data_IF_780816031518
#
_entry.id   IF_780816031518
#
_cell.length_a   1.000
_cell.length_b   1.000
_cell.length_c   1.000
_cell.angle_alpha   90.00
_cell.angle_beta   90.00
_cell.angle_gamma   90.00
#
_symmetry.space_group_name_H-M   'P 1'
#
loop_
_entity.id
_entity.type
_entity.pdbx_description
1 polymer ?
#
# COMPACT_ATOMS: atom_id res chain seq x y z
N UNK A 1 26.62 -14.38 -1.14
CA UNK A 1 26.67 -13.97 0.54
C UNK A 1 27.96 -13.51 0.98
N UNK A 2 28.71 -14.43 0.40
CA UNK A 2 30.23 -14.28 0.88
C UNK A 2 30.96 -12.78 0.62
N UNK A 3 30.90 -12.27 0.21
CA UNK A 3 31.03 -11.10 -0.70
C UNK A 3 30.88 -9.72 0.19
N UNK A 4 29.65 -9.97 0.14
CA UNK A 4 28.65 -8.67 1.10
C UNK A 4 28.65 -8.67 2.66
N UNK A 5 29.08 -10.11 3.43
CA UNK A 5 29.82 -10.34 4.54
C UNK A 5 30.77 -10.00 5.00
N UNK A 6 31.86 -9.70 4.09
CA UNK A 6 33.12 -9.31 3.81
C UNK A 6 32.70 -7.68 3.81
N UNK A 7 32.40 -7.18 2.82
CA UNK A 7 32.17 -5.24 2.70
C UNK A 7 31.68 -4.72 4.26
N UNK A 8 30.61 -5.45 4.71
CA UNK A 8 30.11 -5.42 5.85
C UNK A 8 30.71 -5.49 6.94
N UNK A 9 31.95 -6.20 7.39
CA UNK A 9 32.43 -6.63 8.19
C UNK A 9 33.75 -5.17 8.31
N UNK A 10 34.47 -5.33 6.95
CA UNK A 10 35.10 -4.01 6.81
C UNK A 10 34.53 -2.99 6.85
N UNK A 11 33.37 -2.16 6.84
CA UNK A 11 32.38 -1.37 7.19
C UNK A 11 32.67 -0.93 8.34
N UNK A 12 32.05 -1.81 8.93
CA UNK A 12 32.20 -1.50 10.48
C UNK A 12 33.50 -1.59 10.95
N UNK A 13 34.43 -2.68 10.87
CA UNK A 13 35.79 -1.90 10.90
C UNK A 13 36.88 -0.77 10.96
N UNK A 14 36.40 -0.29 9.84
CA UNK A 14 36.79 1.10 9.23
C UNK A 14 35.61 2.09 9.74
N UNK A 15 34.32 2.02 10.14
CA UNK A 15 33.52 2.83 10.87
C UNK A 15 34.47 3.25 12.57
N UNK A 16 34.81 1.59 12.63
CA UNK A 16 35.62 1.88 14.26
C UNK A 16 37.01 2.36 14.46
N UNK A 17 37.61 2.22 13.46
CA UNK A 17 39.05 2.85 13.03
C UNK A 17 39.62 3.76 12.64
N UNK A 18 38.48 4.10 11.91
CA UNK A 18 38.75 6.00 11.62
C UNK A 18 37.75 6.70 12.61
N UNK A 19 38.06 7.80 13.11
CA UNK A 19 37.45 8.93 13.41
C UNK A 19 37.32 9.61 12.28
N UNK A 20 36.29 9.77 11.34
CA UNK A 20 36.32 10.05 9.62
C UNK A 20 35.94 11.73 10.04
N UNK A 21 36.80 12.33 9.79
CA UNK A 21 37.06 13.39 10.02
C UNK A 21 37.80 14.04 11.86
N UNK A 22 38.25 13.47 12.11
CA UNK A 22 38.16 13.52 13.88
C UNK A 22 36.83 13.52 14.54
N UNK A 23 36.07 12.78 14.00
CA UNK A 23 34.89 12.37 14.62
C UNK A 23 34.61 11.16 15.45
N UNK A 24 34.56 10.87 16.72
CA UNK A 24 34.29 10.24 17.35
C UNK A 24 32.78 8.95 16.39
N UNK A 25 33.04 8.00 16.41
CA UNK A 25 31.59 7.39 15.82
C UNK A 25 30.66 6.96 17.28
N UNK A 26 29.87 7.11 17.54
CA UNK A 26 28.83 6.35 18.39
C UNK A 26 27.98 4.57 18.24
N UNK A 27 27.58 4.83 16.48
CA UNK A 27 27.21 4.01 16.01
C UNK A 27 27.40 4.08 14.97
N UNK A 28 27.46 2.40 14.19
CA UNK A 28 27.38 2.54 12.60
C UNK A 28 26.81 0.87 12.48
N UNK A 29 26.04 0.84 11.60
CA UNK A 29 25.20 -0.27 11.25
C UNK A 29 24.59 -0.03 10.19
N UNK A 30 23.64 -1.10 9.80
CA UNK A 30 22.86 -1.07 8.71
C UNK A 30 21.60 -0.83 8.67
N UNK A 31 20.91 0.04 8.06
CA UNK A 31 19.70 0.81 8.48
C UNK A 31 18.56 0.44 7.42
N UNK A 32 17.61 -0.40 7.30
CA UNK A 32 16.54 -0.48 6.33
C UNK A 32 15.22 0.77 6.24
N UNK A 33 15.15 1.71 5.23
CA UNK A 33 14.85 2.94 5.16
C UNK A 33 13.72 2.34 4.11
N UNK A 34 12.24 2.61 4.37
CA UNK A 34 10.95 2.99 3.69
C UNK A 34 11.63 4.17 2.68
N UNK A 35 11.81 4.71 1.10
CA UNK A 35 12.26 5.84 0.85
C UNK A 35 10.63 6.61 0.51
N UNK A 36 9.76 6.05 0.47
CA UNK A 36 8.68 6.76 0.48
C UNK A 36 7.66 6.14 1.40
N UNK A 37 6.26 6.88 1.91
CA UNK A 37 5.23 6.05 2.57
C UNK A 37 4.81 4.93 2.03
N UNK A 38 4.48 4.56 1.08
CA UNK A 38 3.97 3.23 0.47
C UNK A 38 4.81 2.41 -0.29
N UNK A 39 6.51 2.72 -0.53
CA UNK A 39 7.31 1.78 -0.92
C UNK A 39 7.96 0.64 -0.23
N UNK A 40 7.34 -0.61 -0.80
CA UNK A 40 7.64 -1.85 -0.61
C UNK A 40 9.85 -2.31 -0.05
N UNK A 41 10.60 -1.77 -1.62
CA UNK A 41 12.10 -1.94 -1.43
C UNK A 41 12.40 -0.99 -0.31
N UNK A 42 12.43 -1.50 0.90
CA UNK A 42 13.29 -1.44 1.72
C UNK A 42 15.00 -1.08 1.32
N UNK A 43 15.70 -0.19 0.94
CA UNK A 43 16.44 0.82 0.78
C UNK A 43 17.57 0.43 1.59
N UNK A 44 18.40 -0.75 2.12
CA UNK A 44 20.19 -0.62 2.97
C UNK A 44 20.28 0.64 2.74
N UNK A 45 20.99 0.91 4.05
CA UNK A 45 22.04 2.43 4.01
C UNK A 45 22.73 2.08 5.31
N UNK A 46 23.93 2.53 4.61
CA UNK A 46 25.04 2.29 5.49
C UNK A 46 25.14 3.76 6.64
N UNK A 47 24.73 3.81 7.95
CA UNK A 47 24.21 4.70 8.85
C UNK A 47 25.40 4.84 10.08
N UNK A 48 25.84 6.23 10.08
CA UNK A 48 26.70 6.37 11.11
C UNK A 48 26.01 7.24 12.14
N UNK A 49 26.12 7.84 13.41
CA UNK A 49 25.86 8.65 14.33
C UNK A 49 27.21 9.13 15.11
N UNK A 50 27.92 10.47 15.09
CA UNK A 50 28.91 10.94 15.16
C UNK A 50 28.56 11.67 16.67
N UNK A 51 29.87 11.76 17.66
CA UNK A 51 29.84 12.24 18.97
C UNK A 51 29.21 13.29 18.72
N UNK A 52 28.32 14.08 19.74
CA UNK A 52 27.79 15.69 19.46
C UNK A 52 26.98 16.00 18.90
N UNK A 53 26.14 14.61 17.76
CA UNK A 53 25.93 14.74 16.42
C UNK A 53 24.48 14.38 16.57
N UNK A 54 23.16 15.07 16.34
CA UNK A 54 21.75 14.52 16.70
C UNK A 54 20.84 14.49 15.15
N UNK A 55 21.88 13.60 14.55
CA UNK A 55 22.36 13.60 13.00
C UNK A 55 22.19 12.22 12.65
N UNK A 56 21.60 11.35 12.46
CA UNK A 56 22.29 10.02 11.11
C UNK A 56 22.63 10.56 10.05
N UNK A 57 23.84 9.96 9.19
CA UNK A 57 24.71 10.33 8.27
C UNK A 57 24.55 9.14 7.50
N UNK A 58 24.07 9.14 6.23
CA UNK A 58 23.75 7.76 5.60
C UNK A 58 24.63 8.14 4.31
N UNK A 59 25.28 6.15 3.82
CA UNK A 59 25.84 6.25 2.39
C UNK A 59 24.53 5.22 1.79
N UNK A 60 24.73 5.01 0.45
CA UNK A 60 24.73 3.91 -0.69
C UNK A 60 24.89 2.98 -0.80
N UNK A 61 26.72 2.57 -0.31
CA UNK A 61 27.44 1.69 -0.51
C UNK A 61 28.82 1.66 0.14
N UNK A 62 29.39 1.00 0.27
CA UNK A 62 30.54 0.76 1.10
C UNK A 62 31.61 1.89 0.10
N UNK A 63 31.74 2.11 -1.17
CA UNK A 63 32.27 2.49 -1.88
C UNK A 63 31.89 4.14 -1.54
N UNK A 64 31.29 4.31 -1.19
CA UNK A 64 30.48 5.88 -1.01
C UNK A 64 30.98 6.25 0.40
N UNK A 65 31.10 5.45 0.89
CA UNK A 65 32.01 5.76 2.35
C UNK A 65 33.05 5.95 2.13
N UNK A 66 33.82 4.85 1.79
CA UNK A 66 35.13 4.80 1.62
C UNK A 66 35.65 6.46 0.63
N UNK A 67 34.85 6.57 -0.26
CA UNK A 67 34.99 7.96 -1.05
C UNK A 67 34.43 9.27 -0.43
N UNK A 68 34.24 8.92 0.75
CA UNK A 68 33.33 10.12 1.86
C UNK A 68 32.35 10.67 1.25
N UNK A 69 31.65 10.34 0.02
CA UNK A 69 30.24 10.81 -0.35
C UNK A 69 29.46 10.81 0.25
N UNK A 70 28.83 11.63 1.12
CA UNK A 70 27.95 11.31 2.48
C UNK A 70 26.45 11.54 1.47
N UNK A 71 25.47 11.20 1.27
CA UNK A 71 24.07 10.88 0.54
C UNK A 71 23.11 11.83 0.92
N UNK A 72 22.88 11.68 2.48
CA UNK A 72 22.13 12.57 3.52
C UNK A 72 22.73 12.34 4.91
N UNK A 73 22.15 13.59 5.59
CA UNK A 73 22.20 13.71 7.28
C UNK A 73 20.56 14.26 7.33
N UNK A 74 20.31 13.15 8.37
CA UNK A 74 19.00 13.35 8.98
C UNK A 74 18.99 13.81 10.05
N UNK A 75 18.39 15.15 10.71
CA UNK A 75 18.08 14.99 12.14
C UNK A 75 17.61 14.13 12.87
N UNK A 76 17.39 13.86 14.04
CA UNK A 76 16.35 13.27 14.69
C UNK A 76 16.54 14.09 15.90
N UNK A 77 15.01 14.09 16.98
CA UNK A 77 14.54 14.66 18.47
C UNK A 77 14.11 13.33 19.10
N UNK A 78 13.44 12.31 18.30
CA UNK A 78 13.05 11.51 19.47
C UNK A 78 13.12 9.94 18.58
N UNK A 79 13.18 8.66 19.68
CA UNK A 79 13.19 7.40 19.11
C UNK A 79 12.37 6.69 19.80
N UNK A 80 11.94 5.63 18.97
CA UNK A 80 10.76 4.67 19.82
C UNK A 80 10.77 3.40 18.99
N UNK A 81 10.57 2.38 19.88
CA UNK A 81 10.55 0.84 19.22
C UNK A 81 9.18 1.43 18.19
N UNK A 82 9.25 0.59 17.07
CA UNK A 82 8.20 -0.01 16.52
C UNK A 82 7.73 -1.42 15.96
N UNK A 83 6.76 -1.91 16.02
CA UNK A 83 6.04 -3.21 15.73
C UNK A 83 6.07 -3.34 14.51
N UNK A 84 5.54 -1.70 13.70
CA UNK A 84 5.52 -2.47 12.49
C UNK A 84 6.16 -3.19 11.57
N UNK A 85 7.96 -3.78 11.55
CA UNK A 85 8.68 -4.65 11.27
C UNK A 85 8.93 -5.51 12.32
N UNK A 86 9.64 -6.55 12.46
CA UNK A 86 10.47 -7.35 12.77
C UNK A 86 11.96 -6.47 13.24
N UNK A 87 12.22 -6.19 14.61
CA UNK A 87 13.61 -4.93 14.76
C UNK A 87 13.09 -3.74 14.29
N UNK A 88 12.16 -3.49 14.54
CA UNK A 88 12.01 -1.84 13.83
C UNK A 88 11.89 -0.83 14.66
N UNK A 89 12.18 0.33 14.42
CA UNK A 89 12.24 1.86 15.10
C UNK A 89 11.77 2.76 14.37
N UNK A 90 11.28 3.35 15.16
CA UNK A 90 10.82 5.44 14.29
C UNK A 90 11.68 6.18 15.02
N UNK A 91 11.79 7.19 14.21
CA UNK A 91 12.83 8.18 15.30
C UNK A 91 11.93 9.57 14.18
N UNK A 92 11.81 11.13 15.10
CA UNK A 92 11.01 12.28 14.35
C UNK A 92 12.06 13.36 13.82
N UNK A 93 11.87 13.78 13.12
CA UNK A 93 13.06 15.18 13.09
C UNK A 93 12.26 16.45 13.84
N UNK A 94 13.37 17.20 13.91
CA UNK A 94 12.86 18.44 14.79
C UNK A 94 11.19 18.92 13.87
N UNK A 95 11.55 18.39 13.16
CA UNK A 95 10.28 19.29 11.57
C UNK A 95 8.88 18.49 12.14
N UNK A 96 9.14 17.25 12.92
CA UNK A 96 8.04 16.42 13.19
C UNK A 96 8.10 15.02 12.19
N UNK A 97 8.76 15.08 10.88
CA UNK A 97 8.73 13.89 10.11
C UNK A 97 8.91 12.25 10.75
N UNK A 98 8.75 11.95 10.81
CA UNK A 98 8.75 10.45 11.14
C UNK A 98 9.31 9.62 10.18
N UNK A 99 10.34 8.89 10.56
CA UNK A 99 11.26 8.05 9.84
C UNK A 99 11.22 6.23 10.52
N UNK A 100 10.75 5.62 9.60
CA UNK A 100 10.55 4.32 10.39
C UNK A 100 11.67 3.25 9.36
N UNK A 101 12.09 2.49 10.44
CA UNK A 101 13.58 1.70 10.01
C UNK A 101 13.64 0.47 10.79
N UNK A 102 14.54 -0.34 10.11
CA UNK A 102 14.59 -1.66 10.74
C UNK A 102 15.85 -2.34 10.73
N UNK A 103 16.53 -3.15 11.66
CA UNK A 103 17.52 -3.70 11.63
C UNK A 103 17.72 -5.16 11.17
N UNK A 104 18.52 -6.02 11.36
CA UNK A 104 18.73 -7.40 10.91
C UNK A 104 17.98 -8.20 12.61
N UNK A 105 18.72 -7.64 13.05
CA UNK A 105 18.96 -8.78 14.55
C UNK A 105 18.43 -7.64 15.58
N UNK A 106 17.75 -8.04 16.89
CA UNK A 106 17.05 -7.40 18.02
C UNK A 106 18.14 -6.65 18.63
N UNK A 107 19.18 -7.21 18.69
CA UNK A 107 20.05 -7.13 19.19
C UNK A 107 20.81 -5.07 18.80
N UNK A 108 20.41 -5.20 17.67
CA UNK A 108 21.30 -4.27 16.96
C UNK A 108 20.14 -2.70 16.94
N UNK A 109 18.81 -3.18 16.89
CA UNK A 109 17.54 -2.34 17.32
C UNK A 109 17.79 -1.88 18.56
N UNK A 110 18.18 -2.42 19.87
CA UNK A 110 18.67 -1.73 21.19
C UNK A 110 19.54 -1.19 21.12
N UNK A 111 20.62 -1.66 20.24
CA UNK A 111 22.36 -0.37 20.54
C UNK A 111 21.75 1.04 19.97
N UNK A 112 20.95 0.94 18.43
CA UNK A 112 20.27 1.93 17.69
C UNK A 112 19.51 2.71 18.83
N UNK A 113 18.43 2.19 19.59
CA UNK A 113 17.65 2.90 20.24
C UNK A 113 17.91 3.74 21.71
N UNK A 114 18.93 2.65 22.18
CA UNK A 114 20.43 3.15 23.47
C UNK A 114 20.88 4.24 22.92
N UNK A 115 21.58 4.29 22.08
CA UNK A 115 22.46 5.58 21.41
C UNK A 115 21.77 6.67 21.30
N UNK A 116 21.00 6.63 20.05
CA UNK A 116 19.86 7.83 19.63
C UNK A 116 19.55 8.39 21.01
N UNK A 117 18.64 7.53 21.66
CA UNK A 117 18.50 8.38 23.06
C UNK A 117 19.15 8.91 24.18
N UNK A 118 20.65 8.64 24.54
CA UNK A 118 21.45 9.08 24.83
C UNK A 118 22.25 10.03 23.78
N UNK A 119 21.82 10.19 22.37
CA UNK A 119 22.00 11.56 22.06
C UNK A 119 21.19 12.75 22.72
N UNK A 120 20.15 12.48 22.36
CA UNK A 120 18.98 13.61 22.80
C UNK A 120 18.66 13.83 24.51
N UNK A 121 19.12 12.75 25.18
CA UNK A 121 19.37 13.41 26.31
C UNK A 121 20.55 13.71 26.86
N UNK A 122 21.87 13.89 26.02
CA UNK A 122 22.74 14.87 26.22
C UNK A 122 22.75 16.36 25.29
N UNK A 123 21.81 16.21 24.66
CA UNK A 123 21.39 17.71 23.79
C UNK A 123 21.27 19.29 24.90
N UNK A 124 22.04 19.95 24.14
CA UNK A 124 21.73 21.45 25.15
C UNK A 124 20.52 21.94 24.79
N UNK A 125 19.78 22.67 26.03
CA UNK A 125 18.31 22.76 25.77
C UNK A 125 18.52 24.11 24.89
N UNK A 126 17.75 24.15 23.20
CA UNK A 126 17.69 24.93 22.63
C UNK A 126 16.35 25.83 22.94
N UNK A 127 16.27 27.03 23.26
CA UNK A 127 14.90 28.13 23.81
C UNK A 127 14.29 28.33 22.14
N UNK A 128 13.26 27.47 22.02
CA UNK A 128 11.88 27.50 20.95
C UNK A 128 11.92 28.85 19.80
N UNK A 129 11.68 28.34 18.85
CA UNK A 129 11.31 29.67 17.71
C UNK A 129 12.34 30.38 16.67
N UNK A 130 13.21 29.59 16.28
CA UNK A 130 13.81 29.99 14.90
C UNK A 130 13.61 29.07 13.72
N UNK A 131 12.85 29.69 12.95
CA UNK A 131 12.43 29.41 11.63
C UNK A 131 13.62 29.86 10.94
N UNK A 132 13.99 28.80 9.62
CA UNK A 132 14.99 29.30 8.60
C UNK A 132 13.93 29.46 7.34
N UNK A 133 14.41 30.93 7.10
CA UNK A 133 13.08 31.04 5.84
C UNK A 133 14.13 30.73 4.58
N UNK A 134 13.29 29.81 3.65
CA UNK A 134 14.02 29.22 2.14
C UNK A 134 12.89 30.12 1.26
N UNK A 135 12.90 31.05 0.60
CA UNK A 135 12.22 31.74 -0.40
C UNK A 135 13.35 31.80 -1.63
N UNK A 136 13.33 31.42 -2.63
CA UNK A 136 13.84 31.48 -4.01
C UNK A 136 13.77 30.41 -4.86
N UNK A 137 12.54 30.05 -5.69
CA UNK A 137 12.66 28.96 -6.58
C UNK A 137 11.67 29.21 -7.69
N UNK A 138 11.96 29.38 -8.73
CA UNK A 138 10.95 29.92 -10.06
C UNK A 138 10.55 28.83 -10.32
N UNK A 139 9.59 28.53 -8.90
CA UNK A 139 8.06 27.47 -9.31
C UNK A 139 7.47 28.12 -10.41
N UNK A 140 6.47 26.87 -11.75
CA UNK A 140 5.46 26.85 -11.85
C UNK A 140 4.31 26.75 -11.19
N UNK A 141 3.42 27.60 -10.61
CA UNK A 141 1.85 27.04 -9.92
C UNK A 141 1.15 25.90 -11.26
N UNK A 142 0.57 24.89 -10.71
CA UNK A 142 0.00 24.20 -11.23
C UNK A 142 -0.89 24.95 -12.39
N UNK A 143 -1.92 25.49 -12.03
CA UNK A 143 -2.51 26.43 -12.55
C UNK A 143 -2.07 26.93 -13.98
N UNK A 144 -0.81 27.45 -13.59
CA UNK A 144 0.21 28.10 -15.05
C UNK A 144 0.54 27.00 -15.71
N UNK A 145 1.10 26.12 -15.08
CA UNK A 145 1.63 24.67 -16.07
C UNK A 145 0.49 24.08 -17.38
N UNK A 146 -0.69 23.85 -16.25
CA UNK A 146 -1.99 23.14 -16.89
C UNK A 146 -2.41 24.21 -18.29
N UNK A 147 -2.35 25.65 -17.65
CA UNK A 147 -2.77 26.59 -19.10
C UNK A 147 -1.81 26.42 -20.22
N UNK A 148 -0.21 26.58 -20.28
CA UNK A 148 0.82 26.47 -21.01
C UNK A 148 0.44 25.31 -21.70
N UNK A 149 0.40 23.76 -21.19
CA UNK A 149 0.39 22.42 -21.84
C UNK A 149 -1.05 22.61 -22.26
N UNK A 150 -2.05 22.82 -22.31
CA UNK A 150 -3.34 23.11 -23.18
C UNK A 150 -3.24 23.98 -24.18
N UNK A 151 -2.62 24.97 -23.91
CA UNK A 151 -2.24 25.99 -25.08
C UNK A 151 -1.36 25.26 -26.21
N UNK A 152 -0.18 24.75 -25.52
CA UNK A 152 0.89 24.06 -26.63
C UNK A 152 0.14 22.90 -26.71
N UNK A 153 -1.34 22.28 -26.88
CA UNK A 153 -1.56 20.70 -27.59
C UNK A 153 -2.71 20.93 -28.19
N UNK A 154 -3.41 22.10 -28.47
CA UNK A 154 -4.71 22.55 -29.38
C UNK A 154 -4.66 22.16 -30.60
N UNK A 155 -3.16 22.27 -31.64
CA UNK A 155 -3.14 22.35 -32.32
C UNK A 155 -3.45 20.59 -33.51
N UNK A 156 -4.43 20.75 -34.77
CA UNK A 156 -5.08 19.57 -35.12
C UNK A 156 -3.70 18.59 -35.62
N UNK A 157 -2.26 19.42 -35.87
CA UNK A 157 -1.58 18.23 -36.62
C UNK A 157 -0.59 17.58 -36.00
N UNK A 158 -1.30 16.66 -34.86
CA UNK A 158 -0.16 16.01 -33.78
C UNK A 158 0.31 14.42 -34.57
N UNK A 159 1.78 14.46 -34.60
CA UNK A 159 2.17 12.94 -34.60
C UNK A 159 1.64 11.93 -34.03
N UNK A 160 1.63 10.36 -34.32
CA UNK A 160 1.27 9.31 -33.41
C UNK A 160 2.61 9.28 -32.59
N UNK A 161 4.06 9.85 -32.15
CA UNK A 161 4.28 9.90 -30.87
C UNK A 161 3.42 11.28 -30.13
N UNK A 162 3.06 12.45 -30.60
CA UNK A 162 2.69 13.75 -29.80
C UNK A 162 1.26 12.78 -29.02
N UNK A 163 0.04 12.01 -29.93
CA UNK A 163 -0.97 10.97 -29.60
C UNK A 163 -0.58 10.08 -28.40
N UNK A 164 0.78 9.36 -28.17
CA UNK A 164 0.96 8.37 -27.62
C UNK A 164 1.37 9.34 -26.34
N UNK A 165 2.11 9.98 -26.50
CA UNK A 165 2.47 11.07 -25.48
C UNK A 165 1.26 11.42 -24.51
N UNK A 166 0.35 12.53 -25.57
CA UNK A 166 -1.08 12.91 -24.55
C UNK A 166 -1.90 11.56 -24.11
N UNK A 167 -2.06 10.72 -24.39
CA UNK A 167 -2.16 9.27 -23.82
C UNK A 167 -2.05 9.05 -22.79
N UNK A 168 -0.82 9.10 -22.67
CA UNK A 168 0.21 8.63 -21.10
C UNK A 168 0.21 9.95 -19.94
N UNK A 169 0.26 11.61 -20.93
CA UNK A 169 -0.35 12.30 -20.00
C UNK A 169 -2.04 12.36 -19.63
N UNK A 170 -2.65 11.77 -20.41
CA UNK A 170 -4.43 11.80 -19.66
C UNK A 170 -4.53 11.23 -19.02
N UNK A 171 -3.69 9.55 -18.99
CA UNK A 171 -3.73 8.72 -17.72
C UNK A 171 -2.83 9.35 -16.61
N UNK A 172 -1.91 10.16 -16.54
CA UNK A 172 -1.28 10.97 -15.49
C UNK A 172 -2.32 11.73 -15.41
N UNK A 173 -3.14 12.86 -15.75
CA UNK A 173 -4.11 13.67 -15.53
C UNK A 173 -5.12 12.89 -14.87
N UNK A 174 -5.73 12.00 -15.07
CA UNK A 174 -6.37 10.98 -14.17
C UNK A 174 -6.22 10.62 -12.99
N UNK A 175 -4.79 10.32 -12.94
CA UNK A 175 -4.18 9.97 -11.38
C UNK A 175 -3.91 11.38 -10.65
N UNK A 176 -4.10 12.76 -11.20
CA UNK A 176 -3.77 13.86 -10.45
C UNK A 176 -5.33 14.72 -9.96
N UNK A 177 -6.83 14.33 -10.72
CA UNK A 177 -7.83 14.32 -10.90
C UNK A 177 -8.36 13.53 -10.18
N UNK A 178 -8.25 13.22 -8.97
CA UNK A 178 -9.16 12.05 -8.52
C UNK A 178 -10.79 11.87 -8.78
N UNK A 179 -11.16 11.59 -9.79
CA UNK A 179 -13.08 11.41 -10.01
C UNK A 179 -13.38 11.41 -8.71
N UNK A 180 -14.30 12.21 -8.65
CA UNK A 180 -15.04 11.78 -7.46
C UNK A 180 -15.98 10.93 -7.57
N UNK A 181 -15.90 10.53 -6.84
CA UNK A 181 -16.23 9.29 -6.52
C UNK A 181 -17.95 9.00 -6.72
N UNK A 182 -18.41 10.09 -6.31
CA UNK A 182 -19.63 10.75 -6.68
C UNK A 182 -19.96 10.47 -7.83
N UNK A 183 -19.50 10.90 -8.75
CA UNK A 183 -19.92 11.03 -10.56
C UNK A 183 -19.83 9.47 -11.06
N UNK A 184 -19.51 8.21 -10.42
CA UNK A 184 -19.62 7.25 -10.87
C UNK A 184 -20.36 6.51 -10.61
N UNK A 185 -21.37 6.03 -11.65
CA UNK A 185 -22.63 5.01 -11.83
C UNK A 185 -22.42 3.62 -12.46
N UNK A 186 -22.89 2.61 -12.09
CA UNK A 186 -23.26 1.21 -12.22
C UNK A 186 -24.62 0.86 -13.25
N UNK A 187 -24.01 0.18 -14.31
CA UNK A 187 -25.27 -0.07 -15.01
C UNK A 187 -25.26 -1.48 -14.98
N UNK A 188 -26.18 -2.42 -14.64
CA UNK A 188 -26.96 -3.84 -14.86
C UNK A 188 -27.14 -4.39 -15.82
N UNK A 189 -26.63 -5.07 -16.95
CA UNK A 189 -26.81 -5.62 -18.38
C UNK A 189 -27.28 -6.99 -18.37
N UNK A 190 -27.85 -7.51 -19.08
CA UNK A 190 -28.04 -9.10 -19.13
C UNK A 190 -29.27 -9.47 -18.10
N UNK A 191 -29.38 -10.57 -18.36
CA UNK A 191 -30.46 -10.95 -17.39
C UNK A 191 -29.58 -11.63 -15.79
N UNK A 192 -30.12 -11.19 -14.84
CA UNK A 192 -29.31 -11.75 -13.71
C UNK A 192 -30.28 -13.12 -12.87
N UNK A 193 -29.54 -14.25 -12.73
CA UNK A 193 -28.55 -14.39 -13.03
C UNK A 193 -28.30 -15.65 -14.18
N UNK A 194 -27.18 -14.95 -15.10
CA UNK A 194 -26.74 -15.68 -16.81
C UNK A 194 -25.35 -15.46 -16.49
N UNK A 195 -24.61 -16.03 -17.49
CA UNK A 195 -23.44 -15.91 -18.45
C UNK A 195 -23.35 -14.44 -18.75
N UNK A 196 -24.65 -13.98 -19.42
CA UNK A 196 -24.38 -12.64 -20.31
C UNK A 196 -24.57 -11.28 -19.14
N UNK A 197 -24.52 -11.73 -17.58
CA UNK A 197 -24.85 -10.58 -16.54
C UNK A 197 -23.50 -10.06 -16.64
N UNK A 198 -23.50 -8.78 -16.54
CA UNK A 198 -22.23 -7.54 -16.19
C UNK A 198 -22.73 -6.87 -15.37
N UNK A 199 -22.19 -5.95 -14.86
CA UNK A 199 -22.24 -4.43 -14.06
C UNK A 199 -21.05 -3.98 -14.41
N UNK A 200 -21.37 -2.91 -15.40
CA UNK A 200 -20.61 -2.06 -15.92
C UNK A 200 -20.26 -0.45 -15.18
N UNK A 201 -19.53 0.43 -15.19
CA UNK A 201 -19.23 1.43 -14.49
C UNK A 201 -18.60 2.46 -15.69
N UNK A 202 -19.34 3.99 -15.08
CA UNK A 202 -19.49 4.90 -16.21
C UNK A 202 -18.86 6.33 -15.47
N UNK A 203 -17.74 6.83 -15.50
CA UNK A 203 -17.72 7.66 -14.80
C UNK A 203 -18.36 9.09 -16.02
N UNK A 204 -19.13 10.31 -14.98
CA UNK A 204 -19.79 11.50 -15.80
C UNK A 204 -18.71 12.79 -15.75
N UNK A 205 -17.73 13.29 -16.52
CA UNK A 205 -17.13 13.92 -16.64
C UNK A 205 -17.56 15.34 -16.66
N UNK A 206 -16.88 16.68 -15.97
CA UNK A 206 -17.30 18.28 -16.05
C UNK A 206 -18.14 18.37 -17.94
N UNK A 207 -17.84 17.88 -18.86
CA UNK A 207 -18.41 18.14 -19.75
C UNK A 207 -20.19 17.42 -20.02
N UNK A 208 -20.38 16.52 -18.45
CA UNK A 208 -21.60 15.97 -18.55
C UNK A 208 -21.35 14.37 -19.70
N UNK A 209 -20.17 14.31 -20.18
CA UNK A 209 -19.45 13.49 -21.31
C UNK A 209 -19.91 11.60 -20.17
N UNK A 210 -20.57 10.83 -20.68
CA UNK A 210 -20.57 9.41 -20.01
C UNK A 210 -19.37 8.56 -20.57
N UNK A 211 -18.28 8.06 -19.78
CA UNK A 211 -17.60 7.17 -20.02
C UNK A 211 -17.47 5.91 -20.01
N UNK A 212 -17.53 5.10 -20.32
CA UNK A 212 -17.55 3.67 -19.53
C UNK A 212 -15.87 3.29 -18.94
N UNK A 213 -15.85 2.99 -18.01
CA UNK A 213 -14.45 2.73 -16.74
C UNK A 213 -13.78 1.72 -16.25
N UNK A 214 -12.89 1.37 -16.21
CA UNK A 214 -12.47 0.08 -15.38
C UNK A 214 -12.61 0.29 -13.71
N UNK A 215 -13.48 -0.72 -13.27
CA UNK A 215 -13.66 -0.60 -11.30
C UNK A 215 -12.07 -1.05 -10.98
N UNK A 216 -11.31 -1.70 -11.53
CA UNK A 216 -10.25 -2.26 -11.52
C UNK A 216 -9.03 -1.01 -11.37
N UNK A 217 -9.18 -0.44 -12.97
CA UNK A 217 -7.69 0.53 -12.90
C UNK A 217 -7.85 1.67 -13.00
N UNK A 218 -9.24 2.24 -13.07
CA UNK A 218 -9.49 3.80 -13.30
C UNK A 218 -10.20 4.23 -11.90
N UNK A 219 -11.05 3.62 -11.14
CA UNK A 219 -11.00 3.83 -9.92
C UNK A 219 -9.87 4.07 -8.88
N UNK A 220 -9.68 5.40 -8.40
CA UNK A 220 -8.80 5.39 -7.40
C UNK A 220 -8.56 4.78 -6.28
N UNK A 221 -7.86 3.97 -5.59
CA UNK A 221 -7.26 3.40 -4.31
C UNK A 221 -7.42 4.42 -3.29
N UNK A 222 -6.82 5.35 -3.65
CA UNK A 222 -6.82 6.11 -2.24
C UNK A 222 -7.38 7.53 -2.41
N UNK A 223 -8.27 7.83 -1.31
CA UNK A 223 -8.61 8.84 -1.69
C UNK A 223 -7.54 10.22 -0.92
N UNK A 224 -8.20 11.58 -0.99
CA UNK A 224 -7.13 12.51 -0.47
C UNK A 224 -6.75 12.35 1.17
N UNK A 225 -8.05 11.83 1.90
CA UNK A 225 -7.93 11.78 3.14
C UNK A 225 -7.19 11.00 3.78
N UNK A 226 -6.59 10.13 3.00
CA UNK A 226 -5.88 8.69 3.24
C UNK A 226 -6.90 7.52 3.70
N UNK A 227 -8.23 7.60 3.19
CA UNK A 227 -9.16 6.07 3.13
C UNK A 227 -9.23 5.32 1.44
N UNK A 228 -9.42 4.20 2.14
CA UNK A 228 -9.06 3.83 0.74
C UNK A 228 -10.78 3.84 -0.14
N UNK A 229 -10.88 3.25 -1.08
CA UNK A 229 -11.70 2.57 -1.82
C UNK A 229 -12.23 1.54 -2.08
N UNK A 230 -12.98 0.42 -2.16
CA UNK A 230 -13.64 -0.71 -1.77
C UNK A 230 -14.93 -0.90 -2.28
N UNK A 231 -14.75 -1.49 -3.39
CA UNK A 231 -15.70 -2.48 -4.43
C UNK A 231 -16.46 -4.05 -4.09
N UNK A 232 -17.46 -3.14 -3.75
CA UNK A 232 -18.59 -4.43 -3.32
C UNK A 232 -19.04 -5.47 -4.63
N UNK A 233 -18.20 -6.14 -4.20
CA UNK A 233 -19.12 -7.99 -5.92
C UNK A 233 -20.02 -8.78 -4.70
N UNK A 234 -19.61 -9.07 -4.00
CA UNK A 234 -20.71 -9.91 -3.26
C UNK A 234 -21.08 -9.24 -1.44
N UNK A 235 -23.02 -9.15 -2.15
CA UNK A 235 -23.71 -8.46 -1.06
C UNK A 235 -23.25 -8.94 0.15
N UNK A 236 -23.60 -8.63 1.50
CA UNK A 236 -23.53 -9.26 2.42
C UNK A 236 -24.95 -10.32 2.74
N UNK A 237 -24.58 -11.52 3.37
CA UNK A 237 -26.29 -12.16 3.23
C UNK A 237 -26.57 -12.74 1.51
N UNK A 238 -25.28 -12.24 1.25
CA UNK A 238 -25.76 -13.47 -0.47
C UNK A 238 -24.58 -14.34 -0.87
N UNK A 239 -24.72 -15.24 -1.91
CA UNK A 239 -23.77 -16.16 -2.18
C UNK A 239 -23.34 -16.24 -3.47
N UNK A 240 -23.79 -15.69 -4.47
CA UNK A 240 -23.32 -15.69 -6.02
C UNK A 240 -21.62 -15.13 -5.85
N UNK A 241 -21.18 -15.95 -6.24
CA UNK A 241 -19.71 -15.52 -6.54
C UNK A 241 -19.61 -14.52 -7.77
N UNK A 242 -19.59 -13.34 -7.23
CA UNK A 242 -19.39 -12.19 -8.22
C UNK A 242 -18.12 -11.72 -8.27
N UNK A 243 -17.29 -11.27 -9.76
CA UNK A 243 -16.11 -11.04 -9.17
C UNK A 243 -15.74 -9.94 -10.44
N UNK A 244 -14.67 -9.04 -10.53
CA UNK A 244 -14.17 -8.11 -11.90
C UNK A 244 -13.46 -9.27 -12.36
N UNK A 245 -14.29 -8.90 -13.54
CA UNK A 245 -13.77 -9.29 -14.56
C UNK A 245 -12.17 -9.29 -15.16
N UNK A 246 -11.21 -9.04 -14.65
CA UNK A 246 -9.86 -9.20 -15.17
C UNK A 246 -9.11 -9.52 -16.23
N UNK A 247 -9.95 -10.18 -16.99
CA UNK A 247 -9.61 -10.76 -18.13
C UNK A 247 -10.18 -10.30 -19.61
N UNK A 248 -11.22 -9.31 -19.22
CA UNK A 248 -12.60 -8.12 -19.96
C UNK A 248 -12.70 -7.06 -20.06
N UNK A 249 -12.58 -6.65 -21.19
CA UNK A 249 -12.62 -4.78 -21.46
C UNK A 249 -13.19 -4.33 -20.12
N UNK A 250 -12.48 -2.68 -20.07
CA UNK A 250 -13.22 -2.42 -18.96
C UNK A 250 -13.61 -3.20 -17.28
N UNK A 251 -13.30 -3.93 -17.45
CA UNK A 251 -13.32 -4.75 -15.87
C UNK A 251 -14.59 -5.05 -15.68
N UNK A 252 -15.91 -5.59 -16.25
CA UNK A 252 -17.46 -5.07 -15.69
C UNK A 252 -16.86 -6.09 -14.56
N UNK A 253 -18.16 -6.37 -13.26
CA UNK A 253 -18.12 -7.09 -12.67
C UNK A 253 -19.19 -8.42 -13.24
N UNK A 254 -18.88 -9.80 -13.17
CA UNK A 254 -19.53 -11.00 -13.85
C UNK A 254 -19.93 -12.17 -12.46
N UNK A 255 -20.67 -12.81 -12.78
CA UNK A 255 -20.75 -14.18 -12.12
C UNK A 255 -19.70 -14.77 -12.72
N UNK A 256 -18.42 -15.72 -11.54
CA UNK A 256 -17.58 -16.32 -11.84
C UNK A 256 -18.33 -17.96 -12.44
N UNK A 257 -17.80 -18.62 -13.04
CA UNK A 257 -17.99 -19.91 -13.93
C UNK A 257 -17.19 -20.90 -13.81
N UNK A 258 -17.66 -22.25 -13.00
CA UNK A 258 -16.83 -23.05 -12.46
C UNK A 258 -17.36 -24.52 -13.52
N UNK A 259 -17.00 -24.97 -14.51
CA UNK A 259 -17.37 -26.13 -14.98
C UNK A 259 -18.52 -26.06 -16.25
N UNK A 260 -18.70 -24.63 -16.44
CA UNK A 260 -20.07 -24.52 -17.14
C UNK A 260 -21.39 -24.22 -16.65
N UNK A 261 -21.25 -23.30 -15.18
CA UNK A 261 -21.82 -23.20 -14.44
C UNK A 261 -21.65 -22.06 -13.85
N UNK A 262 -22.74 -21.18 -13.57
CA UNK A 262 -22.97 -20.14 -12.54
C UNK A 262 -22.31 -20.65 -11.03
N UNK A 263 -21.36 -19.90 -10.90
CA UNK A 263 -20.41 -20.25 -8.96
C UNK A 263 -21.28 -19.80 -8.06
N UNK A 264 -21.67 -20.79 -7.28
CA UNK A 264 -22.54 -19.76 -5.47
C UNK A 264 -21.40 -20.44 -4.29
N UNK A 265 -21.29 -20.17 -3.60
CA UNK A 265 -20.82 -20.77 -2.52
C UNK A 265 -21.60 -21.58 -1.79
N UNK A 266 -21.21 -23.41 -1.75
CA UNK A 266 -21.91 -24.12 -0.77
C UNK A 266 -21.89 -24.03 0.49
N UNK A 267 -21.41 -23.47 0.87
CA UNK A 267 -20.97 -23.84 2.64
C UNK A 267 -22.28 -22.68 3.51
N UNK A 268 -22.29 -21.47 2.62
CA UNK A 268 -23.44 -20.83 3.20
C UNK A 268 -23.56 -19.13 2.27
N UNK A 269 -24.32 -18.24 2.95
CA UNK A 269 -24.40 -17.13 2.78
C UNK A 269 -22.92 -15.87 3.27
N UNK A 270 -22.49 -15.43 2.86
CA UNK A 270 -21.33 -14.43 3.06
C UNK A 270 -21.93 -13.74 4.10
N UNK A 271 -21.23 -13.51 5.18
CA UNK A 271 -22.08 -13.00 6.49
C UNK A 271 -21.57 -11.41 6.41
N UNK A 272 -20.51 -10.91 5.35
CA UNK A 272 -19.84 -9.84 5.16
C UNK A 272 -20.01 -9.41 4.01
N UNK A 273 -19.93 -8.06 3.28
CA UNK A 273 -19.82 -7.72 2.33
C UNK A 273 -18.40 -8.06 1.53
N UNK A 274 -17.83 -8.49 0.54
CA UNK A 274 -17.00 -8.70 -0.02
C UNK A 274 -16.62 -8.15 -1.42
N UNK A 275 -15.27 -7.76 -1.75
CA UNK A 275 -14.94 -7.93 -2.65
C UNK A 275 -13.28 -7.30 -3.20
N UNK A 276 -13.26 -6.43 -3.83
CA UNK A 276 -11.57 -6.10 -4.04
C UNK A 276 -11.54 -4.50 -3.83
N UNK A 277 -10.25 -4.28 -3.50
CA UNK A 277 -9.54 -2.40 -3.74
C UNK A 277 -8.80 -2.50 -5.33
N UNK A 278 -9.15 -1.17 -5.57
CA UNK A 278 -9.50 -0.84 -7.20
C UNK A 278 -7.43 -0.71 -6.76
N UNK A 279 -7.25 -0.81 -7.78
CA UNK A 279 -5.13 -0.14 -8.72
C UNK A 279 -4.40 -1.49 -7.32
N UNK A 280 -5.13 -2.39 -7.46
CA UNK A 280 -3.96 -3.64 -7.04
C UNK A 280 -4.39 -4.80 -7.29
N UNK A 281 -2.98 -5.92 -6.85
CA UNK A 281 -2.74 -6.70 -7.81
C UNK A 281 -1.82 -7.97 -7.15
N UNK A 282 -2.15 -8.93 -6.64
CA UNK A 282 -1.16 -9.97 -6.16
C UNK A 282 -0.10 -10.80 -7.06
N UNK A 283 0.80 -10.33 -7.36
CA UNK A 283 2.22 -10.83 -7.81
C UNK A 283 2.04 -12.17 -8.41
N UNK A 284 1.69 -13.41 -9.22
CA UNK A 284 1.87 -14.42 -9.07
C UNK A 284 3.64 -14.86 -9.52
N UNK A 285 4.35 -13.98 -9.74
CA UNK A 285 5.52 -14.01 -9.61
C UNK A 285 6.38 -13.70 -7.58
N UNK A 286 5.72 -13.05 -7.14
CA UNK A 286 5.82 -12.41 -6.08
C UNK A 286 5.70 -13.94 -4.92
N UNK A 287 6.55 -14.24 -4.25
CA UNK A 287 6.45 -15.15 -2.87
C UNK A 287 6.07 -14.05 -1.86
N UNK A 288 5.28 -14.59 -0.95
CA UNK A 288 4.78 -13.84 0.10
C UNK A 288 5.62 -15.13 1.39
N UNK A 289 6.65 -13.65 2.17
CA UNK A 289 7.46 -14.69 3.32
C UNK A 289 6.97 -15.37 4.40
N UNK A 290 5.55 -14.60 5.02
CA UNK A 290 4.64 -15.45 6.05
C UNK A 290 4.01 -16.63 5.45
N UNK A 291 3.74 -16.77 4.34
CA UNK A 291 3.28 -17.67 3.55
C UNK A 291 3.48 -18.80 3.19
N UNK A 292 4.47 -18.59 2.33
CA UNK A 292 5.70 -19.01 1.48
C UNK A 292 5.08 -19.59 -0.56
N UNK A 293 3.51 -18.57 -0.38
CA UNK A 293 3.39 -18.81 -1.82
C UNK A 293 3.50 -17.80 -1.96
N UNK A 294 3.03 -18.08 -3.54
CA UNK A 294 3.13 -16.39 -4.90
C UNK A 294 1.43 -16.02 -4.82
N UNK A 295 1.30 -15.05 -5.44
CA UNK A 295 -0.02 -14.16 -5.20
C UNK A 295 -0.90 -15.04 -6.02
N UNK A 296 -2.18 -14.77 -6.13
CA UNK A 296 -3.08 -15.43 -6.24
C UNK A 296 -3.74 -14.76 -8.11
N UNK A 297 -2.81 -13.66 -8.44
CA UNK A 297 -3.49 -12.97 -9.69
C UNK A 297 -4.56 -11.97 -9.71
N UNK A 298 -5.28 -12.38 -9.26
CA UNK A 298 -6.43 -11.23 -8.68
C UNK A 298 -5.86 -9.68 -7.84
N UNK A 299 -6.86 -8.62 -7.66
CA UNK A 299 -6.94 -7.72 -7.07
C UNK A 299 -7.34 -8.08 -5.72
N UNK A 300 -6.63 -7.42 -4.88
CA UNK A 300 -6.83 -7.81 -2.98
C UNK A 300 -7.93 -8.22 -3.00
N UNK A 301 -8.31 -9.10 -2.19
CA UNK A 301 -9.47 -8.96 -1.96
C UNK A 301 -9.89 -8.63 -0.67
N UNK A 302 -11.12 -8.02 0.02
CA UNK A 302 -11.58 -7.21 1.06
C UNK A 302 -12.93 -7.99 1.82
N UNK A 303 -12.85 -7.92 3.23
CA UNK A 303 -14.21 -7.99 4.09
C UNK A 303 -14.06 -6.96 4.65
N UNK A 304 -15.61 -5.99 4.10
CA UNK A 304 -16.34 -4.90 4.95
C UNK A 304 -17.66 -5.22 5.72
N UNK A 305 -16.86 -4.75 7.24
CA UNK A 305 -17.27 -5.61 7.89
C UNK A 305 -18.27 -4.76 9.16
N UNK A 306 -19.20 -3.64 7.94
CA UNK A 306 -19.61 -2.45 8.54
C UNK A 306 -21.44 -3.55 8.96
N UNK A 307 -21.95 -2.39 8.93
CA UNK A 307 -23.51 -3.38 9.57
C UNK A 307 -24.57 -3.28 8.18
N UNK A 308 -24.32 -2.16 7.49
CA UNK A 308 -24.99 -2.08 6.17
C UNK A 308 -24.43 -3.01 5.15
N UNK A 309 -25.71 -3.64 4.17
CA UNK A 309 -25.24 -3.87 3.14
C UNK A 309 -25.64 -3.84 1.89
N UNK A 310 -24.32 -3.58 0.94
CA UNK A 310 -24.16 -3.20 0.04
C UNK A 310 -24.56 -3.93 -1.36
N UNK A 311 -24.38 -2.80 -2.37
CA UNK A 311 -24.83 -3.69 -3.65
C UNK A 311 -23.50 -3.85 -4.30
N UNK A 312 -23.93 -5.05 -5.46
CA UNK A 312 -22.98 -5.66 -6.16
C UNK A 312 -22.41 -4.13 -6.90
N UNK A 313 -21.45 -3.96 -7.20
CA UNK A 313 -20.52 -2.65 -7.92
C UNK A 313 -20.86 -1.39 -7.16
N UNK A 314 -21.18 -1.54 -5.79
CA UNK A 314 -20.46 -0.13 -4.89
C UNK A 314 -19.73 -0.11 -4.66
N UNK A 315 -19.26 1.19 -4.73
CA UNK A 315 -17.95 2.12 -4.39
C UNK A 315 -18.19 2.32 -3.28
N UNK A 316 -17.41 1.82 -1.67
CA UNK A 316 -17.64 2.46 -0.63
C UNK A 316 -16.27 3.11 -0.31
N UNK A 317 -15.97 4.20 0.19
CA UNK A 317 -15.67 5.06 1.11
C UNK A 317 -14.68 4.07 2.32
N UNK A 318 -13.97 3.01 2.68
CA UNK A 318 -13.22 2.30 3.73
C UNK A 318 -12.10 3.13 4.63
N UNK A 319 -12.11 2.65 5.86
CA UNK A 319 -10.60 2.04 6.26
C UNK A 319 -9.99 1.05 6.60
N UNK A 320 -8.82 0.46 6.67
CA UNK A 320 -8.17 -0.46 6.90
C UNK A 320 -8.16 -0.43 8.19
N UNK A 321 -8.24 -1.92 8.55
CA UNK A 321 -7.97 -2.59 10.09
C UNK A 321 -7.63 -3.45 10.30
N UNK A 322 -7.32 -4.39 9.56
CA UNK A 322 -6.42 -5.78 9.45
C UNK A 322 -6.12 -6.33 8.08
N UNK A 323 -5.58 -7.50 8.48
CA UNK A 323 -5.79 -8.56 7.53
C UNK A 323 -5.25 -9.94 7.39
N UNK A 324 -6.03 -10.91 6.79
CA UNK A 324 -5.57 -12.19 6.74
C UNK A 324 -5.02 -13.06 5.87
N UNK A 325 -3.98 -13.86 5.86
CA UNK A 325 -3.35 -14.27 4.92
C UNK A 325 -3.72 -15.95 4.42
N UNK A 326 -4.72 -16.05 3.81
CA UNK A 326 -5.70 -17.02 3.40
C UNK A 326 -4.25 -17.58 2.52
N UNK A 327 -3.92 -18.87 2.99
CA UNK A 327 -3.21 -19.71 1.73
C UNK A 327 -4.32 -20.51 1.12
N UNK A 328 -4.52 -20.08 -0.64
CA UNK A 328 -5.81 -21.20 -0.87
C UNK A 328 -5.01 -21.30 -1.98
N UNK A 329 -4.94 -22.71 -2.55
CA UNK A 329 -4.37 -23.69 -2.96
C UNK A 329 -3.26 -23.70 -3.95
N UNK A 330 -2.19 -22.81 -2.98
CA UNK A 330 -1.03 -22.90 -2.74
C UNK A 330 -0.40 -21.12 -2.90
N UNK A 331 -1.09 -20.62 -3.67
CA UNK A 331 -1.34 -18.81 -3.44
C UNK A 331 -1.73 -18.48 -2.16
N UNK A 332 -1.15 -16.98 -1.85
CA UNK A 332 -1.54 -15.98 -1.23
C UNK A 332 -2.31 -15.09 -1.60
N UNK A 333 -3.44 -15.39 -0.75
CA UNK A 333 -5.00 -14.85 -1.15
C UNK A 333 -5.31 -14.02 0.37
N UNK A 334 -4.77 -12.63 -0.21
CA UNK A 334 -5.36 -11.91 1.14
C UNK A 334 -6.51 -11.03 1.60
N UNK A 335 -7.38 -11.44 2.45
CA UNK A 335 -8.59 -10.84 3.24
C UNK A 335 -8.00 -9.41 3.99
N UNK A 336 -8.46 -8.58 3.01
CA UNK A 336 -8.10 -7.30 4.19
C UNK A 336 -9.52 -6.69 4.77
N UNK A 337 -9.83 -6.59 5.97
CA UNK A 337 -10.22 -6.30 6.61
C UNK A 337 -10.72 -5.16 6.75
N UNK A 338 -11.84 -4.28 6.75
CA UNK A 338 -12.19 -3.23 6.23
C UNK A 338 -13.84 -2.65 7.20
N UNK A 339 -13.99 -1.58 7.38
CA UNK A 339 -15.00 -0.38 7.33
C UNK A 339 -15.13 0.60 6.82
N UNK A 340 -16.63 0.39 6.22
CA UNK A 340 -17.29 1.82 6.07
C UNK A 340 -17.04 2.79 7.20
N UNK A 341 -16.56 4.03 6.83
CA UNK A 341 -16.01 5.11 7.50
C UNK A 341 -17.56 5.65 7.77
N UNK A 342 -18.48 5.31 7.01
CA UNK A 342 -19.46 6.28 7.82
C UNK A 342 -20.21 5.18 8.59
N UNK A 343 -20.13 3.97 9.00
CA UNK A 343 -20.32 2.97 9.82
C UNK A 343 -20.73 3.90 11.06
N UNK A 344 -21.70 3.31 12.57
CA UNK A 344 -21.62 4.00 13.45
C UNK A 344 -20.67 3.41 14.53
N UNK A 345 -19.97 2.60 13.83
CA UNK A 345 -18.62 1.69 14.91
C UNK A 345 -17.79 2.59 14.34
N UNK A 346 -17.49 2.83 13.26
CA UNK A 346 -16.46 3.39 12.25
C UNK A 346 -15.36 4.69 13.45
N UNK A 347 -16.08 4.98 14.10
CA UNK A 347 -15.45 5.74 15.11
C UNK A 347 -14.24 5.04 15.75
N UNK A 348 -14.95 4.36 16.47
CA UNK A 348 -14.58 3.09 17.48
C UNK A 348 -13.43 2.48 17.62
N UNK A 349 -13.60 2.09 16.01
CA UNK A 349 -12.93 0.66 15.38
C UNK A 349 -11.84 1.26 14.59
N UNK A 350 -10.59 1.20 14.73
CA UNK A 350 -9.25 1.57 14.28
C UNK A 350 -8.32 0.89 14.08
N UNK A 351 -8.45 -1.16 14.71
CA UNK A 351 -7.31 -1.97 14.67
C UNK A 351 -7.89 -2.93 14.78
N UNK A 352 -7.43 -4.40 14.55
CA UNK A 352 -8.10 -5.34 15.33
C UNK A 352 -8.28 -5.66 16.14
N UNK A 353 -8.12 -5.38 17.26
CA UNK A 353 -8.10 -5.27 18.87
C UNK A 353 -9.67 -4.76 19.05
N UNK A 354 -9.56 -3.58 18.22
CA UNK A 354 -10.81 -2.74 18.38
C UNK A 354 -12.32 -3.41 18.15
N UNK A 355 -12.16 -4.72 16.59
CA UNK A 355 -12.73 -5.49 16.41
C UNK A 355 -13.50 -6.30 17.26
N UNK A 356 -12.76 -7.24 17.89
CA UNK A 356 -13.17 -7.71 19.29
C UNK A 356 -13.61 -6.98 20.26
N UNK A 357 -13.07 -5.93 20.62
CA UNK A 357 -13.72 -4.96 21.86
C UNK A 357 -15.35 -4.80 21.13
N UNK A 358 -15.48 -4.13 20.23
CA UNK A 358 -16.86 -3.90 20.11
C UNK A 358 -17.63 -4.41 18.76
N UNK A 359 -17.06 -6.08 18.30
CA UNK A 359 -17.90 -7.03 17.62
C UNK A 359 -17.18 -8.03 17.97
N UNK A 360 -17.51 -8.52 19.33
CA UNK A 360 -16.54 -9.74 19.79
C UNK A 360 -17.13 -10.84 18.60
N UNK A 361 -15.84 -12.17 18.28
CA UNK A 361 -16.63 -12.89 17.52
C UNK A 361 -16.53 -12.51 16.13
N UNK A 362 -16.32 -11.73 15.66
CA UNK A 362 -16.26 -11.43 14.37
C UNK A 362 -15.52 -11.34 13.17
N UNK A 363 -13.86 -11.43 13.99
CA UNK A 363 -12.78 -12.34 13.14
C UNK A 363 -12.94 -13.12 13.45
N UNK A 364 -13.08 -14.09 14.20
CA UNK A 364 -13.73 -15.75 14.70
C UNK A 364 -14.35 -16.26 13.59
N UNK A 365 -15.27 -15.77 13.19
CA UNK A 365 -16.52 -15.69 12.62
C UNK A 365 -16.10 -15.76 10.43
N UNK A 366 -15.02 -14.54 10.30
CA UNK A 366 -14.86 -14.23 9.44
C UNK A 366 -13.79 -15.58 8.73
N UNK A 367 -12.98 -15.68 10.26
CA UNK A 367 -11.59 -16.86 9.62
C UNK A 367 -12.54 -18.03 9.57
N UNK A 368 -13.14 -18.73 10.76
CA UNK A 368 -13.83 -20.04 10.40
C UNK A 368 -14.45 -20.25 9.04
N UNK A 369 -15.23 -18.73 8.43
CA UNK A 369 -16.24 -18.73 7.19
C UNK A 369 -15.02 -19.30 6.09
N UNK A 370 -13.98 -18.53 5.93
CA UNK A 370 -12.56 -18.67 4.94
C UNK A 370 -12.33 -19.73 4.86
N UNK A 371 -11.66 -20.26 6.05
CA UNK A 371 -11.52 -21.61 5.85
C UNK A 371 -11.61 -22.96 5.56
N UNK A 372 -13.46 -22.57 5.98
CA UNK A 372 -14.30 -24.20 6.06
C UNK A 372 -14.90 -24.26 4.57
N UNK A 373 -15.21 -22.80 4.02
CA UNK A 373 -15.85 -23.05 2.78
C UNK A 373 -16.03 -23.74 1.37
N UNK A 374 -14.76 -24.59 1.27
CA UNK A 374 -14.13 -25.33 0.05
C UNK A 374 -14.37 -26.46 1.23
N UNK A 375 -14.80 -27.23 2.35
CA UNK A 375 -15.07 -27.87 2.57
C UNK A 375 -15.23 -29.23 1.48
N UNK A 376 -14.77 -30.39 1.14
CA UNK A 376 -13.81 -31.38 2.53
C UNK A 376 -12.33 -30.67 2.94
N UNK A 377 -12.10 -29.71 1.75
CA UNK A 377 -10.86 -29.38 1.81
C UNK A 377 -11.13 -28.23 2.64
N UNK A 378 -10.40 -27.72 3.31
CA UNK A 378 -9.72 -26.71 4.46
C UNK A 378 -9.30 -25.52 4.16
N UNK A 379 -8.90 -24.21 4.00
CA UNK A 379 -7.72 -23.68 3.67
C UNK A 379 -7.07 -23.23 4.78
N UNK A 380 -5.90 -23.08 4.67
CA UNK A 380 -5.10 -22.49 5.91
C UNK A 380 -4.73 -20.88 6.14
N UNK A 381 -3.53 -20.36 6.96
CA UNK A 381 -3.59 -19.34 7.04
C UNK A 381 -1.63 -19.51 7.21
N UNK A 382 -0.92 -18.72 6.63
CA UNK A 382 0.25 -17.56 7.16
C UNK A 382 -0.09 -17.33 8.62
N UNK A 383 1.64 -16.73 8.85
CA UNK A 383 1.47 -15.72 10.39
C UNK A 383 0.78 -16.35 11.38
N UNK A 384 0.79 -17.88 11.81
CA UNK A 384 0.05 -18.21 12.57
C UNK A 384 -1.22 -18.11 12.87
N UNK A 385 -2.03 -18.29 11.65
CA UNK A 385 -3.26 -18.01 11.81
C UNK A 385 -3.99 -16.70 12.34
N UNK A 386 -3.06 -15.81 12.68
CA UNK A 386 -3.53 -14.16 12.99
C UNK A 386 -3.83 -13.67 12.02
N UNK A 387 -5.08 -12.54 12.64
CA UNK A 387 -5.51 -11.57 11.71
C UNK A 387 -3.85 -10.39 11.84
N UNK A 388 -3.41 -10.16 11.25
CA UNK A 388 -2.37 -9.01 11.19
C UNK A 388 -3.22 -7.68 11.37
N UNK A 389 -2.72 -6.56 12.25
CA UNK A 389 -2.76 -4.90 12.44
C UNK A 389 -3.02 -4.43 11.17
N UNK A 390 -3.42 -3.11 11.31
CA UNK A 390 -3.41 -2.03 10.21
C UNK A 390 -2.48 -1.61 10.05
N UNK A 391 -1.52 -1.38 10.41
CA UNK A 391 -0.01 -0.80 9.70
C UNK A 391 0.49 -2.24 8.72
N UNK A 392 -0.09 -3.46 9.15
CA UNK A 392 0.68 -4.68 8.51
C UNK A 392 -0.35 -4.94 7.04
N UNK A 393 -1.64 -4.51 7.32
CA UNK A 393 -2.50 -4.94 6.36
C UNK A 393 -2.24 -3.35 5.61
N UNK A 394 -2.06 -1.70 5.50
CA UNK A 394 -2.05 -1.17 4.94
C UNK A 394 -0.75 -1.38 4.50
N UNK A 395 0.34 -1.59 4.89
CA UNK A 395 1.42 -2.07 3.90
C UNK A 395 1.41 -3.23 2.55
N UNK A 396 0.75 -4.15 2.99
CA UNK A 396 0.12 -5.46 2.51
C UNK A 396 -0.61 -4.56 0.83
N UNK A 397 -1.32 -3.99 1.53
CA UNK A 397 -2.68 -3.21 0.18
C UNK A 397 -1.49 -2.27 -0.56
N UNK A 398 -0.60 -1.56 -0.06
CA UNK A 398 0.25 -0.61 -0.62
C UNK A 398 1.52 -1.69 -1.55
N UNK A 399 1.72 -2.73 -0.94
CA UNK A 399 2.37 -3.98 -2.06
C UNK A 399 1.65 -4.36 -2.84
N UNK A 400 0.54 -4.35 -3.25
CA UNK A 400 -0.26 -5.25 -4.28
C UNK A 400 -0.70 -3.80 -5.48
N UNK A 401 -0.66 -2.16 -4.93
CA UNK A 401 -0.93 -1.19 -5.54
C UNK A 401 0.52 -1.48 -6.21
N UNK A 402 1.69 -1.54 -5.66
CA UNK A 402 2.93 -1.28 -6.57
C UNK A 402 3.15 -2.66 -7.39
N UNK A 403 2.61 -3.57 -7.17
CA UNK A 403 2.13 -4.64 -8.21
C UNK A 403 2.05 -4.32 -9.76
N UNK A 404 0.59 -3.78 -9.05
CA UNK A 404 -0.48 -2.98 -9.87
C UNK A 404 -0.03 -1.97 -11.18
N UNK A 405 0.80 -1.71 -10.19
CA UNK A 405 2.19 -0.24 -11.09
C UNK A 405 2.77 -1.01 -11.99
N UNK A 406 3.30 -1.76 -11.87
CA UNK A 406 4.22 -2.42 -12.74
C UNK A 406 3.69 -3.60 -13.75
N UNK A 407 2.69 -4.27 -13.32
CA UNK A 407 1.60 -4.87 -14.25
C UNK A 407 1.12 -3.97 -15.34
N UNK A 408 0.91 -2.71 -15.43
CA UNK A 408 0.11 -1.56 -15.88
C UNK A 408 1.06 -1.02 -16.34
N UNK A 409 2.34 -1.05 -16.31
CA UNK A 409 3.33 -0.78 -17.29
C UNK A 409 4.36 -1.69 -17.98
N UNK A 410 4.49 -2.75 -17.68
CA UNK A 410 4.69 -3.99 -18.41
C UNK A 410 4.28 -4.10 -19.31
N UNK A 411 2.51 -3.67 -19.13
CA UNK A 411 1.23 -3.94 -20.33
C UNK A 411 1.13 -3.04 -20.95
N UNK A 412 1.67 -2.20 -21.30
CA UNK A 412 1.63 -0.76 -21.99
C UNK A 412 0.57 -0.09 -22.35
N UNK A 413 -0.24 -0.19 -20.78
CA UNK A 413 -1.79 0.55 -20.45
C UNK A 413 -2.50 -0.40 -20.94
N UNK A 414 -2.64 -1.80 -20.98
CA UNK A 414 -3.26 -2.74 -21.04
C UNK A 414 -4.17 -2.93 -19.69
N UNK A 415 -5.83 -3.07 -20.03
CA UNK A 415 -6.50 -2.84 -19.00
C UNK A 415 -7.16 -4.42 -18.81
N UNK A 416 -6.51 -5.23 -18.82
CA UNK A 416 -6.57 -7.10 -18.61
C UNK A 416 -5.67 -8.03 -18.76
N UNK A 417 -5.51 -8.77 -17.84
CA UNK A 417 -5.03 -9.51 -16.88
C UNK A 417 -5.14 -10.78 -17.96
#
# INVERSE_FOLDING_TARGET
MASTIASFANFLKQSRTHAIDNREVLIAGVLYKKPERNSLLWKKRYCVIYANELQIVYFLSLEDFERRTIRGKIPFSSVHAWDGKPNGFQFYTPADHCFRVYTETAADQLKWLEVMQKCIDNAPDRKDGARVDKSTTGEIDFNSFMKWWNDDHAADNQTEAMRRYQAKFKFLKARIANPEVGNIETEAVGAFPSFEFRVNFYHTGINNERQQISPWHDIPLYNPDGTVNFICEIPKWTRKKMEIATGEPFNPIKQDTKNGKLREYGWGEMMFNYGAMPQTWEDPSHVTEGTGCVGDNDPIDVVEIGTKQWRTGSIVQVKILGVLALIDDNETDWKVICINVEDHYAPLINDVADIEAHMPGCITAIHDWLRDYKLPQVNKYGYDDKCMGRDFAEATVAETHEFWKLLIEQRGGQATV
#
